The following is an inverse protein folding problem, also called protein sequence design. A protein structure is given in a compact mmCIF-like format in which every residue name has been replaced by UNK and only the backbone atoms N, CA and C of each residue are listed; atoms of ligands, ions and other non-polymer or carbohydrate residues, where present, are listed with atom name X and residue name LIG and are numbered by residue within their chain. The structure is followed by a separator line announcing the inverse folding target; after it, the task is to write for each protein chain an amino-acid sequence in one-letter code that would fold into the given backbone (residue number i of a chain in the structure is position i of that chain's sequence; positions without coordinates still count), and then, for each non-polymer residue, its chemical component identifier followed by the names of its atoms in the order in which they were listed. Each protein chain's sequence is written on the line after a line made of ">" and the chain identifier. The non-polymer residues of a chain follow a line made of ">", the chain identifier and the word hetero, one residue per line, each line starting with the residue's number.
data_IF_930191147681
#
_entry.id   IF_930191147681
#
_cell.length_a   1.000
_cell.length_b   1.000
_cell.length_c   1.000
_cell.angle_alpha   90.00
_cell.angle_beta   90.00
_cell.angle_gamma   90.00
#
_symmetry.space_group_name_H-M   'P 1'
#
loop_
_entity.id
_entity.type
_entity.pdbx_description
1 polymer ?
#
# COMPACT_ATOMS: atom_id res chain seq x y z
N UNK A 1 30.38 1.64 22.49
CA UNK A 1 29.68 0.32 21.96
C UNK A 1 30.41 -0.82 21.12
N UNK A 2 31.23 -0.01 20.38
CA UNK A 2 31.56 -0.49 19.31
C UNK A 2 30.87 -0.72 17.87
N UNK A 3 29.53 -0.03 17.99
CA UNK A 3 28.85 -0.45 16.57
C UNK A 3 28.71 0.27 16.04
N UNK A 4 28.74 0.41 14.24
CA UNK A 4 28.67 0.97 13.62
C UNK A 4 28.92 0.01 12.44
N UNK A 5 28.01 0.94 10.86
CA UNK A 5 27.86 1.93 10.62
C UNK A 5 26.58 2.37 11.64
N UNK A 6 26.46 3.65 12.37
CA UNK A 6 24.65 3.95 12.89
C UNK A 6 23.87 4.90 11.74
N UNK A 7 22.75 4.62 11.39
CA UNK A 7 21.61 4.97 11.32
C UNK A 7 20.67 5.83 11.68
N UNK A 8 20.43 6.99 11.37
CA UNK A 8 19.61 7.95 12.18
C UNK A 8 18.03 8.09 11.13
N UNK A 9 17.21 8.35 11.30
CA UNK A 9 15.82 8.43 10.50
C UNK A 9 15.03 9.55 11.51
N UNK A 10 14.22 9.28 12.25
CA UNK A 10 13.16 10.16 12.75
C UNK A 10 13.53 11.36 13.93
N UNK A 11 14.83 11.06 14.25
CA UNK A 11 15.19 12.38 15.03
C UNK A 11 15.21 13.64 14.05
N UNK A 12 15.67 13.09 13.14
CA UNK A 12 16.31 14.37 11.74
C UNK A 12 14.98 15.18 11.03
N UNK A 13 13.80 14.26 11.04
CA UNK A 13 12.45 14.71 10.95
C UNK A 13 12.05 15.95 11.91
N UNK A 14 12.39 16.09 13.01
CA UNK A 14 12.00 16.51 14.01
C UNK A 14 12.29 18.28 14.38
N UNK A 15 11.65 19.29 14.95
CA UNK A 15 12.09 20.38 14.47
C UNK A 15 13.51 20.54 15.04
N UNK A 16 14.22 21.03 14.90
CA UNK A 16 16.02 21.16 15.46
C UNK A 16 17.04 19.36 14.84
N UNK A 17 16.19 19.04 14.18
CA UNK A 17 16.62 17.44 14.01
C UNK A 17 18.13 17.50 13.25
N UNK A 18 18.40 18.44 12.57
CA UNK A 18 19.61 18.44 11.72
C UNK A 18 20.58 19.09 12.76
N UNK A 19 20.17 19.61 13.45
CA UNK A 19 21.27 20.62 14.30
C UNK A 19 22.05 19.04 15.68
N UNK A 20 21.30 18.13 15.39
CA UNK A 20 21.86 17.02 16.64
C UNK A 20 22.97 16.23 15.60
N UNK A 21 23.11 16.59 14.24
CA UNK A 21 24.20 16.34 13.17
C UNK A 21 25.58 17.10 14.07
N UNK A 22 25.10 17.81 13.97
CA UNK A 22 26.35 19.46 14.40
C UNK A 22 26.82 19.10 15.71
N UNK A 23 25.87 18.55 16.71
CA UNK A 23 25.88 18.25 17.88
C UNK A 23 26.89 16.88 18.51
N UNK A 24 26.31 15.72 17.19
CA UNK A 24 27.19 14.84 17.75
C UNK A 24 28.88 15.19 16.58
N UNK A 25 28.64 15.93 15.73
CA UNK A 25 30.27 16.17 14.71
C UNK A 25 30.91 16.55 16.38
N UNK A 26 30.20 17.51 16.98
CA UNK A 26 31.10 18.09 18.16
C UNK A 26 31.64 16.95 19.39
N UNK A 27 30.69 16.18 19.96
CA UNK A 27 31.14 15.05 20.66
C UNK A 27 31.86 14.33 19.73
N UNK A 28 31.78 13.74 18.57
CA UNK A 28 32.93 12.76 18.00
C UNK A 28 34.32 13.51 17.76
N UNK A 29 34.23 14.61 17.40
CA UNK A 29 35.80 15.48 17.40
C UNK A 29 36.47 15.58 18.85
N UNK A 30 35.70 15.15 19.84
CA UNK A 30 36.32 15.39 21.09
C UNK A 30 36.83 13.62 21.56
N UNK A 31 36.49 12.57 20.55
CA UNK A 31 36.57 11.25 21.29
C UNK A 31 37.84 10.99 20.33
N UNK A 32 38.83 10.49 21.40
CA UNK A 32 39.91 9.49 20.60
C UNK A 32 39.54 8.22 19.84
N UNK A 33 39.09 8.39 18.79
CA UNK A 33 39.11 7.28 17.46
C UNK A 33 39.69 6.00 17.58
N UNK A 34 39.47 4.95 18.15
CA UNK A 34 40.17 3.48 17.91
C UNK A 34 39.74 2.73 16.67
N UNK A 35 40.62 1.85 16.50
CA UNK A 35 39.67 1.40 15.26
C UNK A 35 39.53 0.37 15.87
N UNK A 36 38.14 -0.05 14.89
CA UNK A 36 36.93 -1.29 14.87
C UNK A 36 37.47 -2.57 15.70
N UNK A 37 37.54 -2.51 16.58
CA UNK A 37 37.89 -4.00 17.67
C UNK A 37 37.02 -5.36 17.73
N UNK A 38 35.88 -4.97 17.97
CA UNK A 38 34.89 -5.65 17.43
C UNK A 38 33.55 -5.21 18.67
N UNK A 39 32.66 -5.77 18.55
CA UNK A 39 31.40 -5.27 19.61
C UNK A 39 31.79 -4.57 21.09
N UNK A 40 31.56 -3.88 21.67
CA UNK A 40 31.48 -3.69 23.13
C UNK A 40 30.52 -4.15 24.22
N UNK A 41 29.83 -5.52 23.95
CA UNK A 41 28.64 -6.00 25.01
C UNK A 41 28.70 -5.42 26.10
N UNK A 42 29.71 -5.08 27.16
CA UNK A 42 29.35 -4.44 28.39
C UNK A 42 28.92 -3.05 28.05
N UNK A 43 29.46 -2.35 27.34
CA UNK A 43 29.07 -1.38 26.86
C UNK A 43 27.79 -0.85 26.37
N UNK A 44 27.17 -1.91 25.42
CA UNK A 44 25.81 -2.01 25.22
C UNK A 44 24.41 -2.70 26.31
N UNK A 45 25.45 -3.36 27.28
CA UNK A 45 24.27 -4.11 28.39
C UNK A 45 23.97 -2.37 29.07
N UNK A 46 24.89 -1.96 29.50
CA UNK A 46 25.57 -0.38 30.47
C UNK A 46 24.98 0.41 29.87
N UNK A 47 24.47 0.56 28.44
CA UNK A 47 23.47 1.74 27.34
C UNK A 47 22.21 1.46 27.41
N UNK A 48 21.82 -0.14 27.37
CA UNK A 48 20.57 -0.34 27.49
C UNK A 48 19.59 -0.25 28.97
N UNK A 49 20.60 -0.44 30.10
CA UNK A 49 20.28 -0.03 31.42
C UNK A 49 20.10 1.06 31.67
N UNK A 50 20.79 2.38 31.01
CA UNK A 50 20.79 3.37 30.99
C UNK A 50 19.61 4.43 30.54
N UNK A 51 19.54 3.60 29.04
CA UNK A 51 18.50 4.07 28.57
C UNK A 51 17.23 3.79 29.09
N UNK A 52 16.59 3.39 30.56
CA UNK A 52 15.78 2.75 30.47
C UNK A 52 15.25 3.75 31.40
N UNK A 53 15.95 4.69 32.38
CA UNK A 53 16.09 5.94 33.41
C UNK A 53 16.40 7.53 32.14
N UNK A 54 16.86 7.11 31.43
CA UNK A 54 17.59 8.44 30.55
C UNK A 54 16.39 9.08 30.16
N UNK A 55 16.56 10.38 30.35
CA UNK A 55 15.21 11.18 29.88
C UNK A 55 15.26 11.17 28.37
N UNK A 56 16.57 11.42 27.94
CA UNK A 56 16.07 11.95 26.06
C UNK A 56 15.70 10.54 25.43
N UNK A 57 16.14 9.73 26.08
CA UNK A 57 15.84 8.25 26.10
C UNK A 57 14.12 7.72 25.81
N UNK A 58 13.47 8.35 27.32
CA UNK A 58 12.05 7.82 27.69
C UNK A 58 11.28 9.02 27.16
N UNK A 59 10.43 8.48 25.47
CA UNK A 59 8.61 8.98 25.10
C UNK A 59 8.33 9.82 26.67
N UNK A 60 7.87 11.51 26.37
CA UNK A 60 6.62 11.86 27.22
C UNK A 60 5.42 11.26 27.07
N UNK A 61 5.15 10.12 27.63
CA UNK A 61 3.69 9.64 27.34
C UNK A 61 2.45 10.89 27.06
N UNK A 62 2.27 11.31 26.22
CA UNK A 62 1.43 12.68 25.72
C UNK A 62 -0.34 11.66 26.12
N UNK A 63 -0.68 12.80 26.64
CA UNK A 63 -2.45 12.38 27.10
C UNK A 63 -3.18 12.31 25.51
N UNK A 64 -3.60 10.79 25.22
CA UNK A 64 -4.68 10.87 24.87
C UNK A 64 -5.54 11.89 24.56
N UNK A 65 -5.88 12.95 23.45
CA UNK A 65 -6.74 13.82 22.98
C UNK A 65 -8.03 12.93 23.65
N UNK A 66 -9.03 13.40 24.64
CA UNK A 66 -10.46 13.41 24.97
C UNK A 66 -11.03 13.04 23.12
N UNK A 67 -10.98 11.78 23.01
CA UNK A 67 -11.81 11.98 21.70
C UNK A 67 -13.59 11.83 21.98
N UNK A 68 -13.77 12.77 20.95
CA UNK A 68 -15.24 13.13 21.21
C UNK A 68 -16.38 11.84 20.62
N UNK A 69 -15.63 11.16 19.70
CA UNK A 69 -16.51 9.90 19.07
C UNK A 69 -16.14 8.94 20.58
N UNK A 70 -17.80 8.79 20.86
CA UNK A 70 -18.17 7.44 21.03
C UNK A 70 -18.14 5.83 20.66
N UNK A 71 -17.80 5.98 20.17
CA UNK A 71 -17.76 4.58 18.70
C UNK A 71 -16.15 4.76 18.63
N UNK A 72 -15.88 2.76 18.99
CA UNK A 72 -14.68 2.49 18.22
C UNK A 72 -14.01 2.50 16.81
N UNK A 73 -13.14 4.00 16.87
CA UNK A 73 -12.94 3.73 14.82
C UNK A 73 -12.26 2.85 14.76
N UNK A 74 -13.06 2.43 13.64
CA UNK A 74 -12.50 1.37 12.78
C UNK A 74 -11.01 1.33 12.57
N UNK A 75 -10.34 -0.04 12.79
CA UNK A 75 -9.00 0.36 12.57
C UNK A 75 -8.51 0.62 10.62
N UNK A 76 -7.91 2.20 11.04
CA UNK A 76 -7.66 2.51 9.37
C UNK A 76 -6.61 1.64 9.26
N UNK A 77 -6.51 1.28 7.80
CA UNK A 77 -5.53 0.42 7.43
C UNK A 77 -4.57 1.53 6.92
N UNK A 78 -3.37 2.03 7.58
CA UNK A 78 -2.36 2.81 7.35
C UNK A 78 -1.58 2.56 5.98
N UNK A 79 -1.64 0.93 5.66
CA UNK A 79 -1.35 0.41 4.20
C UNK A 79 -2.19 0.33 2.95
N UNK A 80 -3.09 0.85 2.80
CA UNK A 80 -3.47 1.04 1.79
C UNK A 80 -2.85 1.76 0.66
N UNK A 81 -2.60 1.21 -0.20
CA UNK A 81 -1.81 2.33 -1.23
C UNK A 81 -3.01 3.24 -2.09
N UNK A 82 -2.27 4.54 -2.14
CA UNK A 82 -2.70 5.47 -2.83
C UNK A 82 -2.93 5.13 -3.97
N UNK A 83 -2.82 4.73 -4.79
CA UNK A 83 -3.42 4.39 -6.21
C UNK A 83 -4.27 3.95 -5.75
N UNK A 84 -4.74 2.87 -5.16
CA UNK A 84 -6.59 2.29 -4.83
C UNK A 84 -6.94 3.31 -4.65
N UNK A 85 -6.78 4.42 -3.38
CA UNK A 85 -7.87 5.09 -2.57
C UNK A 85 -7.76 6.42 -4.14
N UNK A 86 -7.06 6.55 -5.22
CA UNK A 86 -7.26 7.43 -6.38
C UNK A 86 -8.17 6.82 -7.14
N UNK A 87 -8.35 5.13 -7.01
CA UNK A 87 -9.23 4.30 -8.20
C UNK A 87 -11.07 4.36 -7.66
N UNK A 88 -11.54 5.32 -8.85
CA UNK A 88 -13.19 5.20 -8.51
C UNK A 88 -13.92 4.42 -7.83
N UNK A 89 -13.40 2.98 -8.02
CA UNK A 89 -14.48 1.65 -8.09
C UNK A 89 -13.18 0.87 -7.27
N UNK A 90 -12.11 1.16 -6.41
CA UNK A 90 -11.36 0.78 -5.42
C UNK A 90 -10.35 -0.13 -5.59
N UNK A 91 -10.29 -0.55 -7.06
CA UNK A 91 -9.47 -1.77 -7.33
C UNK A 91 -8.36 -2.00 -6.60
N UNK A 92 -8.31 -3.57 -6.58
CA UNK A 92 -6.24 -4.05 -5.99
C UNK A 92 -5.52 -4.10 -6.53
N UNK A 93 -5.59 -2.63 -6.62
CA UNK A 93 -3.86 -2.62 -7.83
C UNK A 93 -2.73 -3.11 -7.40
N UNK A 94 -2.16 -3.19 -5.98
CA UNK A 94 -0.87 -3.77 -5.79
C UNK A 94 -1.22 -4.95 -6.06
N UNK A 95 -2.33 -5.58 -5.87
CA UNK A 95 -2.26 -7.27 -5.67
C UNK A 95 -2.16 -8.07 -7.60
N UNK A 96 -3.14 -6.89 -8.39
CA UNK A 96 -3.38 -7.46 -9.80
C UNK A 96 -1.98 -6.97 -10.08
N UNK A 97 -0.85 -6.10 -9.99
CA UNK A 97 0.37 -5.75 -10.41
C UNK A 97 0.85 -6.97 -10.03
N UNK A 98 0.74 -7.31 -8.49
CA UNK A 98 2.07 -8.65 -8.36
C UNK A 98 1.65 -10.37 -8.99
N UNK A 99 0.43 -9.97 -9.03
CA UNK A 99 0.12 -11.38 -9.95
C UNK A 99 0.49 -11.24 -11.42
N UNK A 100 0.43 -10.37 -12.07
CA UNK A 100 1.10 -10.02 -13.27
C UNK A 100 2.51 -10.20 -13.24
N UNK A 101 3.30 -9.38 -12.15
CA UNK A 101 4.91 -10.10 -12.21
C UNK A 101 5.19 -11.19 -12.43
N UNK A 102 4.42 -12.18 -11.66
CA UNK A 102 4.22 -13.43 -11.48
C UNK A 102 3.61 -14.24 -12.75
N UNK A 103 3.12 -13.09 -13.96
CA UNK A 103 2.95 -13.75 -14.90
C UNK A 103 1.13 -14.53 -14.71
N UNK A 104 0.60 -14.58 -13.48
CA UNK A 104 -0.57 -15.17 -13.63
C UNK A 104 -1.64 -14.31 -13.44
N UNK A 105 -1.77 -14.05 -14.59
CA UNK A 105 -2.65 -13.50 -15.77
C UNK A 105 -3.94 -13.86 -15.57
N UNK A 106 -4.06 -14.87 -15.47
CA UNK A 106 -5.99 -15.40 -15.23
C UNK A 106 -6.28 -14.96 -13.60
N UNK A 107 -5.60 -15.08 -12.40
CA UNK A 107 -5.95 -14.71 -11.61
C UNK A 107 -5.70 -13.44 -11.17
N UNK A 108 -4.96 -12.77 -11.81
CA UNK A 108 -4.91 -11.32 -11.94
C UNK A 108 -5.92 -10.64 -12.41
N UNK A 109 -6.70 -10.95 -13.80
CA UNK A 109 -8.10 -10.61 -14.44
C UNK A 109 -9.43 -11.24 -13.39
N UNK A 110 -9.46 -12.23 -12.97
CA UNK A 110 -10.13 -12.36 -12.05
C UNK A 110 -10.29 -11.57 -10.62
N UNK A 111 -9.34 -11.20 -9.94
CA UNK A 111 -9.16 -10.24 -9.45
C UNK A 111 -9.57 -8.92 -9.81
N UNK A 112 -9.03 -8.70 -11.16
CA UNK A 112 -9.37 -6.84 -11.65
C UNK A 112 -11.46 -7.23 -12.10
N UNK A 113 -11.98 -8.37 -12.55
CA UNK A 113 -13.07 -8.26 -12.66
C UNK A 113 -13.98 -8.69 -11.56
N UNK A 114 -13.60 -8.54 -9.89
CA UNK A 114 -14.61 -8.57 -9.28
C UNK A 114 -14.85 -7.02 -9.02
N UNK A 115 -14.17 -6.05 -9.29
CA UNK A 115 -14.67 -4.65 -9.45
C UNK A 115 -14.72 -4.01 -10.07
N UNK A 116 -14.66 -4.82 -11.88
CA UNK A 116 -14.53 -3.99 -13.13
C UNK A 116 -15.07 -4.93 -14.09
N UNK A 117 -16.20 -5.04 -14.74
CA UNK A 117 -16.73 -5.27 -15.43
C UNK A 117 -16.38 -5.54 -17.01
N UNK A 118 -15.51 -4.32 -17.69
CA UNK A 118 -15.14 -3.65 -18.50
C UNK A 118 -13.68 -3.31 -18.49
N UNK A 119 -12.84 -4.31 -17.85
CA UNK A 119 -11.39 -4.40 -18.09
C UNK A 119 -10.62 -3.98 -19.24
N UNK A 120 -11.08 -4.44 -20.81
CA UNK A 120 -10.23 -4.50 -21.83
C UNK A 120 -10.68 -2.30 -21.78
N UNK A 121 -11.83 -2.30 -21.99
CA UNK A 121 -12.15 -0.48 -22.31
C UNK A 121 -11.26 0.49 -21.26
N UNK A 122 -11.46 -0.41 -19.85
CA UNK A 122 -10.52 0.57 -19.06
C UNK A 122 -9.40 0.37 -18.75
N UNK A 123 -8.79 -0.46 -19.40
CA UNK A 123 -7.51 -0.94 -19.81
C UNK A 123 -7.09 0.20 -20.63
N UNK A 124 -7.50 0.82 -21.70
CA UNK A 124 -7.69 1.47 -22.83
C UNK A 124 -7.87 2.80 -22.45
N UNK A 125 -8.95 3.20 -22.31
CA UNK A 125 -9.89 4.60 -22.17
C UNK A 125 -9.91 5.17 -20.66
N UNK A 126 -9.38 4.77 -19.54
CA UNK A 126 -9.53 4.92 -17.96
C UNK A 126 -8.82 6.18 -17.89
N UNK A 127 -8.94 7.08 -17.38
CA UNK A 127 -8.46 8.44 -16.67
C UNK A 127 -6.92 8.06 -15.84
N UNK A 128 -6.87 6.91 -15.49
CA UNK A 128 -5.82 6.33 -14.70
C UNK A 128 -5.32 7.48 -13.49
N UNK A 129 -6.81 8.06 -13.10
CA UNK A 129 -6.27 9.04 -11.48
C UNK A 129 -5.46 7.98 -10.81
N UNK A 130 -5.59 6.70 -10.77
CA UNK A 130 -4.38 5.93 -9.62
C UNK A 130 -3.56 6.36 -10.14
N UNK A 131 -2.30 6.44 -11.30
CA UNK A 131 -1.41 6.66 -11.82
C UNK A 131 -0.68 7.99 -11.40
N UNK A 132 -1.75 9.22 -11.00
CA UNK A 132 -1.62 10.70 -10.43
C UNK A 132 -1.32 10.29 -8.97
N UNK A 133 -1.91 9.03 -8.34
CA UNK A 133 -1.74 9.10 -6.66
C UNK A 133 -0.49 8.24 -6.80
N UNK A 134 0.37 7.69 -7.41
CA UNK A 134 1.86 6.83 -7.22
C UNK A 134 2.50 7.40 -6.52
N UNK A 135 3.39 6.59 -5.65
CA UNK A 135 3.94 7.59 -4.81
C UNK A 135 4.96 7.29 -5.10
N UNK A 136 5.46 6.79 -6.78
CA UNK A 136 6.91 7.00 -7.49
C UNK A 136 6.89 7.95 -8.03
N UNK A 137 5.98 8.84 -8.16
CA UNK A 137 5.23 10.23 -8.34
C UNK A 137 6.56 11.50 -8.21
N UNK A 138 6.77 11.08 -6.86
CA UNK A 138 7.80 11.82 -5.83
C UNK A 138 9.29 11.71 -6.59
N UNK A 139 9.71 10.36 -7.01
CA UNK A 139 11.06 10.44 -7.24
C UNK A 139 11.23 9.83 -8.80
N UNK A 140 10.33 9.02 -9.45
CA UNK A 140 10.65 8.67 -10.78
C UNK A 140 8.86 8.68 -11.57
N UNK A 141 8.95 7.52 -12.48
CA UNK A 141 7.49 7.60 -13.26
C UNK A 141 6.66 6.56 -12.63
N UNK A 142 5.50 7.20 -12.66
CA UNK A 142 4.25 6.25 -11.81
C UNK A 142 4.68 4.85 -12.10
N UNK A 143 3.82 3.82 -11.38
CA UNK A 143 3.39 2.68 -12.08
C UNK A 143 2.65 2.65 -13.16
N UNK A 144 2.63 1.74 -14.34
CA UNK A 144 1.93 1.82 -15.48
C UNK A 144 0.47 0.62 -15.63
N UNK A 145 0.06 1.60 -14.17
CA UNK A 145 -1.35 0.88 -13.84
C UNK A 145 -2.25 0.43 -14.78
N UNK A 146 -2.37 1.14 -15.78
CA UNK A 146 -3.28 1.44 -17.08
C UNK A 146 -3.13 -0.09 -18.55
N UNK A 147 -2.46 -0.03 -18.27
CA UNK A 147 -0.97 -0.30 -19.22
C UNK A 147 -1.15 -1.91 -18.59
N UNK A 148 -0.73 -2.18 -17.07
CA UNK A 148 -1.17 -3.45 -16.75
C UNK A 148 -1.82 -4.42 -16.83
N UNK A 149 -2.93 -3.93 -16.38
CA UNK A 149 -4.62 -4.06 -16.33
C UNK A 149 -4.90 -4.34 -18.02
N UNK A 150 -4.52 -4.11 -18.93
CA UNK A 150 -4.63 -4.26 -19.98
C UNK A 150 -4.27 -5.78 -20.43
N UNK A 151 -2.78 -6.06 -20.15
CA UNK A 151 -2.37 -6.94 -20.31
C UNK A 151 -2.77 -8.14 -19.27
N UNK A 152 -3.25 -7.81 -18.03
CA UNK A 152 -3.48 -9.02 -17.48
C UNK A 152 -5.01 -9.18 -18.19
N UNK A 153 -5.67 -8.46 -19.05
CA UNK A 153 -7.14 -8.82 -19.57
C UNK A 153 -6.95 -9.44 -20.88
N UNK A 154 -5.68 -9.11 -21.88
CA UNK A 154 -5.59 -9.70 -22.84
C UNK A 154 -5.28 -10.75 -22.86
N UNK A 155 -3.81 -11.34 -21.81
CA UNK A 155 -3.31 -12.54 -21.52
C UNK A 155 -4.16 -13.80 -20.76
N UNK A 156 -4.89 -13.17 -19.64
CA UNK A 156 -5.70 -13.70 -18.79
C UNK A 156 -7.03 -14.28 -19.21
N UNK A 157 -7.61 -13.91 -20.57
CA UNK A 157 -8.91 -13.86 -20.65
C UNK A 157 -9.60 -15.54 -21.28
N UNK A 158 -8.70 -16.19 -22.12
CA UNK A 158 -9.09 -17.36 -22.49
C UNK A 158 -9.36 -17.94 -21.44
N UNK A 159 -8.17 -18.09 -20.58
CA UNK A 159 -8.21 -19.17 -19.38
C UNK A 159 -9.29 -18.72 -18.24
N UNK A 160 -9.39 -17.50 -18.34
CA UNK A 160 -10.53 -17.30 -17.39
C UNK A 160 -11.76 -17.61 -17.62
N UNK A 161 -12.43 -17.26 -19.10
CA UNK A 161 -13.77 -17.58 -19.61
C UNK A 161 -13.87 -19.20 -19.74
N UNK A 162 -12.77 -19.71 -19.95
CA UNK A 162 -12.75 -21.08 -20.09
C UNK A 162 -13.06 -22.05 -18.64
N UNK A 163 -12.87 -21.16 -17.40
CA UNK A 163 -13.02 -21.67 -15.83
C UNK A 163 -14.05 -21.07 -15.53
N UNK A 164 -14.48 -20.03 -16.18
CA UNK A 164 -15.80 -19.68 -15.30
C UNK A 164 -17.16 -20.68 -15.53
N UNK A 165 -17.75 -20.62 -14.12
CA UNK A 165 -19.00 -21.66 -14.03
C UNK A 165 -20.34 -20.56 -14.10
N UNK A 166 -21.49 -20.78 -14.83
CA UNK A 166 -22.83 -20.78 -14.36
C UNK A 166 -22.82 -20.01 -13.07
N UNK A 167 -23.62 -19.15 -12.92
CA UNK A 167 -23.93 -18.93 -11.48
C UNK A 167 -25.25 -19.71 -10.96
N UNK A 168 -25.14 -20.21 -9.62
CA UNK A 168 -27.04 -20.65 -9.70
C UNK A 168 -27.77 -19.47 -9.34
N UNK A 169 -29.30 -19.71 -9.72
CA UNK A 169 -29.52 -18.36 -9.90
C UNK A 169 -29.97 -18.81 -8.11
N UNK A 170 -29.92 -17.32 -7.82
CA UNK A 170 -30.82 -16.77 -6.28
C UNK A 170 -31.97 -15.84 -6.39
N UNK A 171 -32.38 -16.06 -7.20
CA UNK A 171 -33.55 -15.03 -7.31
C UNK A 171 -35.02 -16.31 -7.19
N UNK A 172 -35.68 -15.57 -6.24
CA UNK A 172 -37.01 -15.92 -5.78
C UNK A 172 -38.26 -16.11 -7.08
N UNK A 173 -37.69 -16.14 -8.33
CA UNK A 173 -38.03 -15.51 -9.46
C UNK A 173 -38.26 -14.35 -9.71
N UNK A 174 -37.85 -13.41 -9.21
CA UNK A 174 -37.99 -11.75 -9.94
C UNK A 174 -36.95 -12.01 -11.05
N UNK A 175 -37.17 -11.08 -11.99
CA UNK A 175 -36.54 -11.00 -13.39
C UNK A 175 -35.85 -9.04 -13.20
N UNK A 176 -35.16 -9.12 -13.52
CA UNK A 176 -34.06 -7.74 -13.96
C UNK A 176 -34.11 -7.60 -14.91
N UNK A 177 -34.33 -6.34 -15.71
CA UNK A 177 -34.70 -5.51 -16.89
C UNK A 177 -33.57 -4.46 -17.13
N UNK A 178 -32.61 -4.30 -18.24
CA UNK A 178 -31.24 -3.40 -18.24
C UNK A 178 -31.73 -2.56 -19.50
N UNK A 179 -32.17 -1.59 -19.75
CA UNK A 179 -32.20 -0.78 -20.77
C UNK A 179 -31.04 -0.04 -21.10
N UNK A 180 -30.77 -0.19 -22.19
CA UNK A 180 -29.07 0.21 -22.66
C UNK A 180 -27.92 -0.75 -22.65
N UNK A 181 -27.13 -0.58 -23.90
CA UNK A 181 -25.56 -1.14 -24.13
C UNK A 181 -24.94 -0.54 -23.87
N UNK A 182 -25.03 0.07 -23.14
CA UNK A 182 -23.62 0.75 -22.84
C UNK A 182 -22.48 0.76 -21.58
N UNK A 183 -21.63 1.31 -21.38
CA UNK A 183 -20.85 0.54 -20.19
C UNK A 183 -21.59 0.37 -18.83
N UNK A 184 -22.60 1.25 -18.55
CA UNK A 184 -23.17 1.27 -17.11
C UNK A 184 -23.95 -0.19 -17.58
N UNK A 185 -24.92 0.35 -18.57
CA UNK A 185 -25.83 -1.58 -18.80
C UNK A 185 -25.23 -2.78 -19.08
N UNK A 186 -24.37 -2.90 -19.62
CA UNK A 186 -23.14 -4.10 -19.50
C UNK A 186 -22.14 -4.21 -18.15
N UNK A 187 -22.18 -3.05 -17.51
CA UNK A 187 -21.31 -3.59 -15.69
C UNK A 187 -22.48 -4.18 -15.03
N UNK A 188 -23.60 -3.45 -15.17
CA UNK A 188 -25.13 -3.73 -14.26
C UNK A 188 -25.48 -5.43 -14.82
N UNK A 189 -25.32 -5.47 -16.28
CA UNK A 189 -25.63 -6.82 -16.43
C UNK A 189 -24.76 -7.92 -15.95
N UNK A 190 -23.26 -7.73 -16.22
CA UNK A 190 -22.24 -8.55 -15.65
C UNK A 190 -22.67 -9.05 -13.87
N UNK A 191 -22.49 -7.56 -13.32
CA UNK A 191 -22.47 -8.33 -11.69
C UNK A 191 -23.67 -8.70 -10.89
N UNK A 192 -25.18 -8.03 -12.27
CA UNK A 192 -26.48 -8.73 -11.53
C UNK A 192 -25.93 -10.10 -11.84
N UNK A 193 -25.95 -10.58 -12.95
CA UNK A 193 -25.67 -12.03 -13.78
C UNK A 193 -24.60 -12.79 -12.65
N UNK A 194 -23.66 -12.20 -12.08
CA UNK A 194 -22.47 -12.92 -11.47
C UNK A 194 -23.17 -13.39 -9.79
N UNK A 195 -23.91 -12.56 -9.97
CA UNK A 195 -25.15 -12.38 -8.19
C UNK A 195 -25.89 -13.42 -8.22
N UNK A 196 -25.92 -13.95 -9.37
CA UNK A 196 -27.42 -14.84 -10.11
C UNK A 196 -28.71 -14.85 -10.26
#
# INVERSE_FOLDING_TARGET
>A
AGIWPITMATTELKPGGYQRFTQIGEILDKLDFQPFSGVDVLGIDALALSARRDKYHLKDIKPLPRRKLLEKVPLMDCFTAPCEGGCPIRQDIPEYIELCRKEKYTEALALITEKNALPFTTGTICAHRCQTKCTRNYYDDPVQIRATKLIAAEKGYDDLMASLKKPEPVTDGRKAAIIGGGPTGIAAAYFLGRAG
#
